data_IF_667371288182
#
_entry.id   IF_667371288182
#
_cell.length_a   1.000
_cell.length_b   1.000
_cell.length_c   1.000
_cell.angle_alpha   90.00
_cell.angle_beta   90.00
_cell.angle_gamma   90.00
#
_symmetry.space_group_name_H-M   'P 1'
#
loop_
_entity.id
_entity.type
_entity.pdbx_description
1 polymer ?
#
# COMPACT_ATOMS: atom_id res chain seq x y z
N UNK A 1 -0.85 -46.32 -47.37
CA UNK A 1 0.21 -45.35 -46.62
C UNK A 1 -0.57 -44.00 -47.37
N UNK A 2 -0.91 -43.47 -46.14
CA UNK A 2 -0.49 -42.06 -45.84
C UNK A 2 -0.22 -41.78 -44.49
N UNK A 3 0.50 -41.29 -44.68
CA UNK A 3 1.58 -40.53 -42.86
C UNK A 3 0.93 -39.87 -42.63
N UNK A 4 0.74 -39.73 -41.41
CA UNK A 4 -0.16 -38.56 -40.08
C UNK A 4 1.33 -38.29 -39.54
N UNK A 5 1.42 -36.81 -39.76
CA UNK A 5 2.17 -36.11 -39.78
C UNK A 5 2.07 -35.55 -38.03
N UNK A 6 2.11 -35.97 -36.91
CA UNK A 6 2.18 -35.55 -35.55
C UNK A 6 3.10 -34.18 -35.63
N UNK A 7 2.20 -33.43 -35.55
CA UNK A 7 2.87 -31.86 -35.09
C UNK A 7 3.02 -32.06 -33.60
N UNK A 8 4.49 -31.92 -32.89
CA UNK A 8 4.92 -31.93 -31.51
C UNK A 8 4.52 -30.47 -31.39
N UNK A 9 3.60 -29.69 -30.70
CA UNK A 9 3.79 -29.19 -29.61
C UNK A 9 4.95 -28.58 -28.39
N UNK A 10 5.52 -27.60 -29.54
CA UNK A 10 6.66 -26.86 -28.91
C UNK A 10 6.14 -26.52 -27.46
N UNK A 11 6.94 -26.54 -25.95
CA UNK A 11 6.95 -26.04 -24.84
C UNK A 11 6.43 -24.55 -24.74
N UNK A 12 5.72 -23.91 -24.52
CA UNK A 12 5.56 -22.95 -24.04
C UNK A 12 6.77 -21.96 -23.13
N UNK A 13 7.11 -20.92 -23.34
CA UNK A 13 8.12 -20.04 -22.73
C UNK A 13 8.07 -19.55 -21.60
N UNK A 14 9.04 -20.42 -20.66
CA UNK A 14 9.01 -19.68 -19.47
C UNK A 14 7.81 -19.15 -18.78
N UNK A 15 7.16 -20.11 -17.85
CA UNK A 15 6.28 -19.58 -16.44
C UNK A 15 7.78 -19.03 -15.55
N UNK A 16 7.55 -17.77 -16.12
CA UNK A 16 8.50 -16.72 -14.81
C UNK A 16 7.75 -16.92 -13.17
N UNK A 17 8.57 -17.59 -12.60
CA UNK A 17 8.51 -18.44 -11.10
C UNK A 17 8.31 -17.03 -10.47
N UNK A 18 6.99 -16.24 -10.36
CA UNK A 18 6.35 -15.50 -9.42
C UNK A 18 6.91 -15.92 -8.20
N UNK A 19 7.58 -15.51 -7.31
CA UNK A 19 8.22 -15.66 -5.81
C UNK A 19 6.64 -14.97 -5.39
N UNK A 20 5.95 -16.02 -5.07
CA UNK A 20 4.94 -15.29 -4.24
C UNK A 20 5.30 -14.99 -2.85
N UNK A 21 5.33 -13.89 -2.17
CA UNK A 21 6.28 -13.45 -0.95
C UNK A 21 4.87 -13.31 -0.03
N UNK A 22 5.95 -14.56 1.32
CA UNK A 22 4.79 -14.51 2.13
C UNK A 22 5.11 -12.92 3.25
N UNK A 23 3.87 -12.63 3.31
CA UNK A 23 4.00 -11.18 3.98
C UNK A 23 3.83 -11.67 5.45
N UNK A 24 4.47 -11.47 6.63
CA UNK A 24 4.79 -11.76 7.76
C UNK A 24 3.80 -10.27 8.66
N UNK A 25 3.89 -9.48 7.93
CA UNK A 25 3.16 -7.89 8.18
C UNK A 25 1.22 -8.23 8.03
N UNK A 26 1.22 -9.11 6.81
CA UNK A 26 -0.40 -9.08 6.66
C UNK A 26 -0.80 -10.34 7.07
N UNK A 27 -0.16 -11.57 7.55
CA UNK A 27 -0.41 -12.40 8.31
C UNK A 27 -0.85 -12.16 9.83
N UNK A 28 -0.41 -11.69 10.38
CA UNK A 28 -0.74 -10.83 11.38
C UNK A 28 -1.22 -9.65 11.31
N UNK A 29 -1.75 -9.29 10.66
CA UNK A 29 -3.06 -8.29 10.61
C UNK A 29 -3.94 -8.93 10.42
N UNK A 30 -4.55 -10.02 9.32
CA UNK A 30 -5.42 -11.47 9.41
C UNK A 30 -5.60 -12.33 10.49
N UNK A 31 -4.57 -12.25 11.17
CA UNK A 31 -4.43 -13.02 12.61
C UNK A 31 -5.24 -11.95 13.71
N UNK A 32 -5.16 -10.68 13.71
CA UNK A 32 -6.02 -9.49 14.53
C UNK A 32 -7.27 -9.38 14.14
N UNK A 33 -7.31 -9.81 13.03
CA UNK A 33 -9.20 -9.39 12.06
C UNK A 33 -9.73 -11.01 11.93
N UNK A 34 -9.18 -11.85 12.45
CA UNK A 34 -9.84 -13.44 12.12
C UNK A 34 -11.13 -13.12 12.72
N UNK A 35 -11.72 -12.80 14.09
CA UNK A 35 -13.10 -12.47 14.05
C UNK A 35 -14.25 -11.96 13.71
N UNK A 36 -13.36 -10.67 12.83
CA UNK A 36 -14.15 -9.67 11.66
C UNK A 36 -14.62 -10.42 10.36
N UNK A 37 -15.77 -11.03 10.31
CA UNK A 37 -16.40 -11.62 9.27
C UNK A 37 -16.38 -10.78 7.86
N UNK A 38 -16.71 -9.56 8.14
CA UNK A 38 -16.94 -8.46 7.25
C UNK A 38 -16.18 -7.33 7.24
N UNK A 39 -14.57 -7.51 6.80
CA UNK A 39 -13.79 -6.44 7.57
C UNK A 39 -14.15 -5.25 6.49
N UNK A 40 -14.08 -3.65 6.94
CA UNK A 40 -13.98 -3.07 6.70
C UNK A 40 -12.59 -2.39 5.59
N UNK A 41 -12.25 -2.06 4.89
CA UNK A 41 -10.82 -1.92 4.11
C UNK A 41 -10.75 -0.19 3.49
N UNK A 42 -9.98 0.60 4.06
CA UNK A 42 -9.45 1.32 2.76
C UNK A 42 -8.34 1.31 2.25
N UNK A 43 -8.59 1.22 0.82
CA UNK A 43 -7.13 0.62 -0.15
C UNK A 43 -6.76 2.16 -0.45
N UNK A 44 -5.52 2.57 0.01
CA UNK A 44 -5.06 4.02 -0.30
C UNK A 44 -3.85 3.82 -1.50
N UNK A 45 -3.71 2.43 -1.71
CA UNK A 45 -2.84 1.85 -3.64
C UNK A 45 -3.83 2.85 -4.64
N UNK A 46 -2.44 2.23 -5.89
CA UNK A 46 -3.49 2.08 -7.27
C UNK A 46 -4.08 1.15 -7.12
N UNK A 47 -5.24 1.21 -7.79
CA UNK A 47 -6.15 -0.01 -8.06
C UNK A 47 -5.69 -1.05 -8.84
N UNK A 48 -5.71 -1.99 -7.88
CA UNK A 48 -5.24 -3.43 -8.31
C UNK A 48 -6.25 -4.14 -8.31
N UNK A 49 -6.44 -4.91 -9.41
CA UNK A 49 -7.52 -6.10 -9.70
C UNK A 49 -6.81 -7.34 -8.78
N UNK A 50 -5.92 -7.80 -8.78
CA UNK A 50 -5.11 -9.18 -7.53
C UNK A 50 -5.87 -8.52 -5.94
N UNK A 51 -5.66 -7.36 -5.33
CA UNK A 51 -5.89 -6.69 -4.40
C UNK A 51 -7.25 -6.66 -4.09
N UNK A 52 -8.17 -6.34 -4.90
CA UNK A 52 -9.23 -6.26 -4.89
C UNK A 52 -9.69 -7.77 -4.97
N UNK A 53 -9.66 -8.40 -5.77
CA UNK A 53 -10.55 -10.26 -5.59
C UNK A 53 -9.59 -10.94 -4.35
N UNK A 54 -8.28 -10.52 -3.89
CA UNK A 54 -8.21 -11.58 -2.50
C UNK A 54 -9.03 -10.63 -0.95
N UNK A 55 -9.40 -9.28 -1.50
CA UNK A 55 -10.09 -8.64 -0.47
C UNK A 55 -11.46 -8.84 -0.41
N UNK A 56 -12.30 -9.06 -1.56
CA UNK A 56 -13.67 -9.76 -1.89
C UNK A 56 -13.66 -11.15 -1.92
N UNK A 57 -12.76 -12.10 -1.56
CA UNK A 57 -13.06 -13.21 -1.23
C UNK A 57 -12.67 -13.19 -0.12
N UNK A 58 -12.14 -12.56 0.86
CA UNK A 58 -12.42 -12.41 2.46
C UNK A 58 -13.22 -11.47 3.09
N UNK A 59 -14.76 -11.38 1.79
CA UNK A 59 -15.79 -10.74 2.27
C UNK A 59 -16.01 -9.41 2.64
N UNK A 60 -14.76 -8.88 2.75
CA UNK A 60 -14.37 -7.30 2.93
C UNK A 60 -15.40 -6.80 2.08
N UNK A 61 -16.12 -5.62 3.00
CA UNK A 61 -16.29 -4.43 2.42
C UNK A 61 -14.79 -3.07 1.86
N UNK A 62 -14.23 -3.06 0.66
CA UNK A 62 -13.47 -2.30 0.41
C UNK A 62 -14.07 -1.04 -0.47
N UNK A 63 -13.61 -0.16 0.35
CA UNK A 63 -13.26 2.06 0.11
C UNK A 63 -12.12 1.75 -0.84
N UNK A 64 -11.95 2.79 -2.04
CA UNK A 64 -10.92 2.28 -2.65
C UNK A 64 -10.77 4.42 -2.75
N UNK A 65 -9.13 4.39 -2.40
CA UNK A 65 -8.92 5.84 -3.04
C UNK A 65 -7.72 5.81 -3.39
N UNK A 66 -7.32 6.22 -4.64
CA UNK A 66 -6.35 6.09 -5.69
C UNK A 66 -5.40 7.34 -5.31
N UNK A 67 -4.19 6.88 -3.88
CA UNK A 67 -3.94 8.07 -3.73
C UNK A 67 -2.50 8.33 -4.24
N UNK A 68 -1.63 7.09 -4.57
CA UNK A 68 -0.41 7.34 -5.17
C UNK A 68 -0.73 7.64 -6.99
N UNK A 69 -1.27 7.69 -7.61
CA UNK A 69 -1.66 7.85 -9.22
C UNK A 69 -1.59 9.53 -9.04
N UNK A 70 -1.89 10.05 -7.67
CA UNK A 70 -1.80 11.72 -7.85
C UNK A 70 -0.23 12.30 -8.04
N UNK A 71 0.47 11.17 -7.72
CA UNK A 71 1.96 11.44 -7.54
C UNK A 71 2.61 11.55 -9.05
N UNK A 72 2.14 11.09 -10.21
CA UNK A 72 2.95 10.52 -11.41
C UNK A 72 2.89 11.77 -11.67
N UNK A 73 3.86 12.12 -12.79
CA UNK A 73 3.89 13.48 -13.92
C UNK A 73 2.90 14.48 -14.55
N UNK A 74 2.00 13.44 -14.80
CA UNK A 74 0.78 13.78 -15.65
C UNK A 74 -0.64 13.86 -14.62
N UNK A 75 -0.42 13.97 -13.23
CA UNK A 75 -1.22 13.92 -12.33
C UNK A 75 -1.82 15.53 -11.92
N UNK A 76 -2.99 15.61 -11.06
CA UNK A 76 -3.59 17.05 -10.32
C UNK A 76 -2.66 17.57 -9.89
N UNK A 77 -2.49 18.93 -9.80
CA UNK A 77 -1.80 19.83 -8.85
C UNK A 77 -1.68 19.85 -7.59
N UNK A 78 -0.89 18.67 -7.12
CA UNK A 78 -0.89 18.64 -5.59
C UNK A 78 0.33 19.49 -4.72
N UNK A 79 0.54 20.86 -5.99
CA UNK A 79 1.22 21.56 -5.20
C UNK A 79 0.90 23.21 -5.68
N UNK A 80 1.01 24.41 -4.80
CA UNK A 80 0.85 25.37 -4.58
C UNK A 80 1.94 25.81 -5.30
N UNK A 81 2.49 26.26 -6.71
CA UNK A 81 3.63 26.69 -7.45
C UNK A 81 3.38 28.01 -7.47
N UNK A 82 2.76 28.72 -6.28
CA UNK A 82 2.83 30.76 -6.82
C UNK A 82 3.20 30.79 -5.33
N UNK A 83 3.41 29.59 -4.82
CA UNK A 83 4.68 30.04 -3.66
C UNK A 83 6.04 29.84 -3.63
N UNK A 84 6.85 30.68 -2.78
CA UNK A 84 8.39 29.85 -2.93
C UNK A 84 8.85 29.75 -1.56
N UNK A 85 8.78 28.30 -0.91
CA UNK A 85 8.94 26.94 -1.62
C UNK A 85 7.49 26.78 -2.19
N UNK A 86 7.59 26.05 -3.36
CA UNK A 86 6.05 25.42 -3.28
C UNK A 86 5.39 24.78 -1.89
N UNK A 87 3.87 24.21 -2.23
CA UNK A 87 3.48 24.41 -0.80
C UNK A 87 2.45 23.18 -0.98
N UNK A 88 2.98 21.95 -0.43
CA UNK A 88 1.97 20.77 -0.92
C UNK A 88 0.56 20.99 -0.49
N UNK A 89 -0.43 20.71 -1.03
CA UNK A 89 -1.77 20.66 -1.07
C UNK A 89 -2.02 19.50 -0.65
N UNK A 90 -2.03 19.14 1.01
CA UNK A 90 -3.17 17.73 1.42
C UNK A 90 -4.60 17.51 1.44
N UNK A 91 -5.02 19.07 1.27
CA UNK A 91 -6.75 18.62 1.26
C UNK A 91 -6.83 18.06 -0.15
N UNK A 92 -6.35 18.61 -1.32
CA UNK A 92 -6.19 18.08 -2.93
C UNK A 92 -6.07 16.57 -2.77
N UNK A 93 -5.32 15.95 -2.18
CA UNK A 93 -4.83 14.59 -2.18
C UNK A 93 -6.07 13.59 -1.52
N UNK A 94 -6.17 14.15 -0.04
CA UNK A 94 -7.55 13.94 0.97
C UNK A 94 -8.67 13.77 -0.11
N UNK A 95 -9.32 14.70 -0.83
CA UNK A 95 -10.60 14.58 -1.66
C UNK A 95 -10.67 13.68 -2.42
N UNK A 96 -9.86 13.01 -2.64
CA UNK A 96 -10.01 11.54 -3.57
C UNK A 96 -10.30 10.34 -2.10
N UNK A 97 -10.33 10.58 -1.19
CA UNK A 97 -10.72 9.61 -0.18
C UNK A 97 -12.41 9.80 -0.02
N UNK A 98 -13.25 8.82 -0.10
CA UNK A 98 -14.59 8.85 -0.18
C UNK A 98 -14.99 8.97 1.38
N UNK A 99 -16.38 9.25 1.62
CA UNK A 99 -17.05 9.58 2.77
C UNK A 99 -17.22 8.47 3.50
N UNK A 100 -15.91 8.58 4.31
CA UNK A 100 -16.10 7.30 5.35
C UNK A 100 -16.51 7.85 6.74
N UNK A 101 -16.81 6.83 7.50
CA UNK A 101 -17.41 7.20 9.22
C UNK A 101 -15.97 6.98 9.69
N UNK A 102 -15.98 8.08 10.33
CA UNK A 102 -14.84 8.29 11.76
C UNK A 102 -15.31 6.61 12.78
N UNK A 103 -13.94 5.87 12.72
CA UNK A 103 -14.10 4.75 13.80
C UNK A 103 -14.84 3.51 12.95
N UNK A 104 -15.09 3.68 11.60
CA UNK A 104 -15.80 2.47 10.70
C UNK A 104 -15.10 1.36 10.53
N UNK A 105 -13.67 1.63 10.34
CA UNK A 105 -12.87 1.00 9.36
C UNK A 105 -12.01 -0.38 10.21
N UNK A 106 -11.79 -1.23 10.18
CA UNK A 106 -11.52 -2.64 10.24
C UNK A 106 -9.82 -2.68 9.85
N UNK A 107 -9.31 -2.16 8.86
CA UNK A 107 -8.09 -1.67 8.34
C UNK A 107 -8.20 -0.43 7.38
N UNK A 108 -6.57 0.36 7.27
CA UNK A 108 -6.57 0.80 6.21
C UNK A 108 -5.01 0.30 5.37
N UNK A 109 -5.22 0.15 4.26
CA UNK A 109 -4.22 0.16 3.72
C UNK A 109 -3.38 0.62 2.66
N UNK A 110 -2.25 1.33 3.37
CA UNK A 110 -1.49 2.63 2.94
C UNK A 110 0.30 1.99 2.26
N UNK A 111 0.40 1.65 1.15
CA UNK A 111 1.54 1.32 0.42
C UNK A 111 2.54 2.32 0.40
N UNK A 112 3.50 2.47 -0.37
CA UNK A 112 4.28 3.41 -0.21
C UNK A 112 4.01 4.82 0.21
N UNK A 113 2.33 4.90 0.38
CA UNK A 113 1.73 6.94 0.58
C UNK A 113 3.31 7.81 0.93
N UNK A 114 3.46 7.30 2.39
CA UNK A 114 3.95 8.07 3.19
C UNK A 114 5.67 8.21 2.70
N UNK A 115 5.99 7.59 2.07
CA UNK A 115 7.26 7.72 0.94
C UNK A 115 7.44 9.03 0.05
N UNK A 116 6.28 9.22 -0.54
CA UNK A 116 6.19 10.21 -1.47
C UNK A 116 5.23 11.56 -0.96
N UNK A 117 5.46 11.54 0.60
CA UNK A 117 5.11 13.07 0.80
C UNK A 117 5.18 13.47 1.42
N UNK A 118 5.74 14.78 1.77
CA UNK A 118 6.64 15.96 2.44
C UNK A 118 6.63 15.49 3.73
N UNK A 119 7.56 15.33 4.61
CA UNK A 119 7.25 15.32 6.05
C UNK A 119 6.43 16.14 6.96
N UNK A 120 6.21 16.97 6.06
CA UNK A 120 5.54 18.17 7.07
C UNK A 120 3.83 18.05 6.75
N UNK A 121 3.58 17.57 6.28
CA UNK A 121 2.13 16.70 5.20
C UNK A 121 1.73 15.31 6.32
N UNK A 122 3.24 14.73 6.77
CA UNK A 122 2.34 13.38 7.55
C UNK A 122 1.79 13.07 8.53
N UNK A 123 1.84 14.31 10.02
CA UNK A 123 1.10 14.43 10.69
C UNK A 123 -0.27 14.25 10.57
N UNK A 124 -0.89 15.62 9.47
CA UNK A 124 -2.28 15.82 9.49
C UNK A 124 -3.18 14.40 8.61
N UNK A 125 -1.91 13.66 7.47
CA UNK A 125 -2.61 12.96 6.83
C UNK A 125 -2.34 11.86 8.18
N UNK A 126 -1.60 11.31 9.05
CA UNK A 126 -1.67 9.52 9.71
C UNK A 126 -3.04 10.55 10.87
N UNK A 127 -3.30 11.30 11.13
CA UNK A 127 -4.09 11.82 12.13
C UNK A 127 -5.64 11.60 11.12
N UNK A 128 -5.74 12.03 10.16
CA UNK A 128 -6.77 11.67 9.42
C UNK A 128 -7.65 9.95 9.49
N UNK A 129 -6.01 9.28 8.73
CA UNK A 129 -6.05 7.94 8.10
C UNK A 129 -6.68 7.21 9.83
N UNK A 130 -6.00 7.48 11.04
CA UNK A 130 -6.22 6.99 12.18
C UNK A 130 -7.46 7.11 12.69
N UNK A 131 -8.32 8.56 11.92
CA UNK A 131 -9.69 8.60 12.41
C UNK A 131 -11.04 8.11 11.85
N UNK A 132 -10.48 7.18 11.07
CA UNK A 132 -11.36 6.24 10.04
C UNK A 132 -11.09 5.07 11.04
N UNK A 133 -10.43 4.46 11.31
CA UNK A 133 -10.10 3.12 12.17
C UNK A 133 -11.24 3.31 13.30
N UNK A 134 -11.71 2.08 13.93
CA UNK A 134 -11.92 2.07 15.11
C UNK A 134 -11.47 1.17 16.05
N UNK A 135 -11.36 1.25 17.07
CA UNK A 135 -10.53 0.44 18.29
C UNK A 135 -10.47 -0.96 17.83
N UNK A 136 -9.38 -1.18 17.93
CA UNK A 136 -7.83 -2.43 17.51
C UNK A 136 -8.30 -2.53 16.07
N UNK A 137 -8.36 -1.58 15.39
CA UNK A 137 -8.36 -1.54 14.46
C UNK A 137 -7.06 -1.37 13.24
N UNK A 138 -6.40 -1.44 12.30
CA UNK A 138 -5.41 -1.63 11.95
C UNK A 138 -4.56 -0.52 10.29
N UNK A 139 -4.05 0.18 10.54
CA UNK A 139 -3.49 0.43 9.71
C UNK A 139 -1.89 -0.27 9.22
N UNK A 140 -2.16 -0.89 7.90
CA UNK A 140 -0.74 -0.97 7.15
C UNK A 140 0.10 -0.60 6.22
N UNK A 141 0.95 -0.24 6.39
CA UNK A 141 2.05 0.82 5.79
C UNK A 141 3.15 -0.08 4.91
N UNK A 142 3.44 0.32 3.65
CA UNK A 142 4.67 -0.66 3.11
C UNK A 142 5.63 0.42 2.85
N UNK A 143 6.41 0.47 3.63
CA UNK A 143 7.64 1.62 3.59
C UNK A 143 9.03 0.85 3.23
N UNK A 144 9.68 1.79 2.18
CA UNK A 144 10.81 1.44 1.86
C UNK A 144 11.76 1.73 2.73
N UNK A 145 12.94 0.82 2.78
CA UNK A 145 14.27 0.75 4.08
C UNK A 145 14.99 1.83 3.13
N UNK A 146 15.73 2.54 4.23
CA UNK A 146 17.17 3.53 4.38
C UNK A 146 17.85 3.33 3.00
N UNK A 147 17.61 2.00 2.35
CA UNK A 147 19.06 1.82 1.38
C UNK A 147 18.05 1.79 0.15
N UNK A 148 16.93 1.96 0.17
CA UNK A 148 16.38 1.75 -1.22
C UNK A 148 15.92 2.89 -1.75
N UNK A 149 16.85 3.37 -2.80
CA UNK A 149 16.75 4.96 -2.86
C UNK A 149 15.74 5.42 -4.62
N UNK A 150 15.27 4.01 -5.33
CA UNK A 150 14.44 4.04 -6.31
C UNK A 150 13.25 3.44 -6.27
N UNK A 151 12.44 3.61 -6.90
CA UNK A 151 10.87 2.71 -6.61
C UNK A 151 10.27 3.46 -6.40
N UNK A 152 9.80 5.06 -6.33
CA UNK A 152 8.83 5.64 -6.17
C UNK A 152 7.52 5.34 -6.84
N UNK A 153 7.68 4.78 -8.67
CA UNK A 153 6.74 4.14 -8.87
C UNK A 153 6.27 2.58 -8.70
N UNK A 154 7.00 1.64 -8.02
CA UNK A 154 6.54 0.25 -7.79
C UNK A 154 5.38 0.24 -7.44
N UNK A 155 4.83 -0.88 -8.03
CA UNK A 155 3.35 -1.14 -7.59
C UNK A 155 3.07 -2.41 -7.11
N UNK A 156 2.98 -2.32 -5.48
CA UNK A 156 2.75 -3.07 -4.88
C UNK A 156 0.93 -3.69 -4.80
N UNK A 157 0.49 -5.22 -4.82
CA UNK A 157 -0.34 -5.62 -4.95
C UNK A 157 -0.35 -6.68 -3.70
N UNK A 158 -2.00 -7.26 -3.44
CA UNK A 158 -2.33 -8.70 -2.28
C UNK A 158 -2.23 -9.50 -3.64
N UNK A 159 -0.96 -10.53 -3.64
CA UNK A 159 -2.13 -12.03 -4.86
C UNK A 159 -2.83 -12.87 -3.73
N UNK A 160 -2.82 -13.16 -2.72
CA UNK A 160 -3.46 -13.47 -1.81
C UNK A 160 -3.14 -12.40 -0.35
N UNK A 161 -4.36 -12.89 0.71
CA UNK A 161 -4.17 -12.00 1.68
C UNK A 161 -2.83 -11.92 2.15
N UNK A 162 -2.03 -12.93 2.76
CA UNK A 162 -1.03 -12.77 3.12
C UNK A 162 0.52 -12.93 1.75
N UNK A 163 0.11 -12.96 0.68
CA UNK A 163 0.92 -12.66 -0.28
C UNK A 163 0.95 -11.11 -1.07
N UNK A 164 2.35 -10.52 -0.52
CA UNK A 164 2.81 -9.48 -1.46
C UNK A 164 3.33 -9.92 -2.90
N UNK A 165 2.65 -8.95 -4.28
CA UNK A 165 3.32 -9.19 -4.89
C UNK A 165 3.97 -7.93 -5.58
N UNK A 166 5.58 -7.54 -6.28
CA UNK A 166 5.66 -6.31 -6.27
C UNK A 166 5.60 -6.12 -8.00
N UNK A 167 5.01 -5.46 -8.60
CA UNK A 167 4.93 -5.02 -10.39
C UNK A 167 5.81 -3.81 -10.37
N UNK A 168 7.12 -4.79 -11.17
CA UNK A 168 7.78 -3.67 -11.56
C UNK A 168 8.96 -3.31 -10.81
N UNK A 169 10.05 -2.93 -11.11
CA UNK A 169 11.40 -2.33 -10.18
C UNK A 169 10.93 -0.92 -9.63
N UNK A 170 10.62 0.02 -10.74
CA UNK A 170 10.45 1.40 -10.89
C UNK A 170 11.38 2.02 -10.68
N UNK A 171 11.75 2.90 -11.82
CA UNK A 171 13.03 3.42 -11.66
C UNK A 171 13.47 5.50 -11.17
N UNK A 172 12.05 5.51 -10.92
CA UNK A 172 11.81 6.46 -10.66
C UNK A 172 12.49 7.55 -9.01
N UNK A 173 13.36 7.64 -8.88
CA UNK A 173 13.87 8.27 -7.21
C UNK A 173 13.06 8.48 -6.24
N UNK A 174 12.49 8.58 -5.25
CA UNK A 174 12.21 8.86 -4.09
C UNK A 174 12.19 10.35 -3.92
N UNK A 175 11.23 11.30 -3.89
CA UNK A 175 11.38 12.77 -3.50
C UNK A 175 12.04 13.29 -2.69
N UNK A 176 11.88 12.68 -1.20
CA UNK A 176 11.85 12.70 -0.22
C UNK A 176 12.65 11.96 0.41
N UNK A 177 13.21 12.12 2.17
CA UNK A 177 14.18 10.84 2.93
C UNK A 177 12.84 9.93 2.94
N UNK A 178 13.96 8.52 3.53
CA UNK A 178 12.90 7.44 4.06
C UNK A 178 12.52 7.61 5.00
N UNK A 179 10.89 7.31 5.46
CA UNK A 179 10.37 7.42 6.89
C UNK A 179 10.79 6.59 7.76
N UNK A 180 11.48 6.60 8.57
CA UNK A 180 12.14 6.07 10.20
C UNK A 180 11.39 5.20 10.53
N UNK A 181 11.27 4.22 11.02
CA UNK A 181 10.65 3.52 12.33
C UNK A 181 10.46 4.92 13.72
N UNK A 182 11.55 5.45 14.05
CA UNK A 182 11.38 6.82 14.74
C UNK A 182 10.32 8.01 14.75
N UNK A 183 10.09 8.27 13.25
CA UNK A 183 9.36 8.96 12.77
C UNK A 183 8.30 8.08 13.39
N UNK A 184 7.82 7.17 12.51
CA UNK A 184 6.48 6.41 12.60
C UNK A 184 6.16 6.26 14.20
N UNK A 185 6.75 5.71 15.13
CA UNK A 185 6.28 5.82 16.70
C UNK A 185 6.15 7.39 17.13
N UNK A 186 6.74 7.50 16.63
CA UNK A 186 6.48 9.88 16.96
C UNK A 186 5.33 10.38 16.32
N UNK A 187 4.61 9.63 15.37
CA UNK A 187 3.44 9.74 14.47
C UNK A 187 2.44 9.23 15.20
N UNK A 188 2.41 8.22 15.89
CA UNK A 188 1.69 7.69 16.14
C UNK A 188 1.31 7.21 17.41
N UNK A 189 1.66 8.64 18.47
CA UNK A 189 2.13 8.29 20.02
C UNK A 189 0.06 7.52 20.48
N UNK A 190 1.03 6.61 21.36
CA UNK A 190 -0.15 5.42 21.93
C UNK A 190 -0.33 4.15 21.01
N UNK A 191 -0.26 4.59 19.74
CA UNK A 191 -0.82 3.03 19.36
C UNK A 191 0.58 2.00 19.17
N UNK A 192 0.24 0.89 18.94
CA UNK A 192 0.90 -0.31 18.88
C UNK A 192 1.50 -0.57 17.77
N UNK A 193 3.42 -0.35 17.65
CA UNK A 193 3.64 -0.47 16.02
C UNK A 193 4.45 -2.11 16.14
N UNK A 194 4.08 -2.75 14.98
CA UNK A 194 4.95 -3.84 14.38
C UNK A 194 5.71 -3.49 13.36
N UNK A 195 6.78 -3.93 13.00
CA UNK A 195 7.62 -3.90 11.75
C UNK A 195 8.48 -5.21 11.55
N UNK A 196 7.82 -5.63 10.03
CA UNK A 196 8.45 -6.75 9.30
C UNK A 196 9.59 -6.22 8.14
N UNK A 197 10.04 -7.10 8.04
CA UNK A 197 11.07 -6.61 6.67
C UNK A 197 11.22 -8.01 5.50
N UNK A 198 10.68 -7.52 4.26
CA UNK A 198 10.69 -8.20 3.46
C UNK A 198 11.81 -8.20 2.63
N UNK A 199 11.91 -9.30 1.42
CA UNK A 199 12.93 -9.91 0.95
C UNK A 199 13.45 -8.72 0.43
N UNK A 200 12.92 -7.47 -0.05
CA UNK A 200 12.63 -6.61 -1.39
C UNK A 200 13.64 -5.05 -0.74
N UNK A 201 14.05 -5.28 0.69
CA UNK A 201 14.07 -4.37 1.13
C UNK A 201 13.36 -3.04 1.56
N UNK A 202 12.07 -3.54 2.10
CA UNK A 202 10.78 -2.96 2.03
C UNK A 202 10.02 -3.41 3.51
N UNK A 203 9.94 -2.46 4.62
CA UNK A 203 9.31 -2.36 5.46
C UNK A 203 7.66 -2.68 5.42
N UNK A 204 7.27 -3.53 6.58
CA UNK A 204 5.70 -3.68 6.45
C UNK A 204 5.82 -2.95 8.12
N UNK A 205 5.02 -2.23 8.27
CA UNK A 205 4.73 -1.51 9.48
C UNK A 205 3.04 -1.07 9.93
N UNK A 206 2.62 -1.97 10.79
CA UNK A 206 1.48 -2.22 11.10
C UNK A 206 1.24 -1.37 12.54
N UNK A 207 0.46 -0.45 12.10
CA UNK A 207 -0.08 0.42 13.78
C UNK A 207 -1.75 -0.17 13.95
N UNK A 208 -1.63 -0.85 15.41
CA UNK A 208 -3.04 -0.53 15.80
C UNK A 208 -3.20 0.44 17.03
N UNK A 209 -4.51 0.93 16.58
CA UNK A 209 -5.37 1.89 17.24
C UNK A 209 -6.21 1.20 18.51
#
# INVERSE_FOLDING_TARGET
>A
MPASSRTARAPSPGAVTVTANVSLGLEWLWQQLQDDRQPKILDCGRMQAATMRALLEREAKVYVADLLSAFRPDAPDLWDRSQDPPVFRLGELLRQVPPIPSGSLSAVFSWQLFDLIPASALPELVERILSYLRPGGVLFCLLRDSNVREGAETRWCLEALSTLRKDGDGAMPFAYPPVTNRQIEGLMLSANVKTFLTRFGWREVLVRK
#
